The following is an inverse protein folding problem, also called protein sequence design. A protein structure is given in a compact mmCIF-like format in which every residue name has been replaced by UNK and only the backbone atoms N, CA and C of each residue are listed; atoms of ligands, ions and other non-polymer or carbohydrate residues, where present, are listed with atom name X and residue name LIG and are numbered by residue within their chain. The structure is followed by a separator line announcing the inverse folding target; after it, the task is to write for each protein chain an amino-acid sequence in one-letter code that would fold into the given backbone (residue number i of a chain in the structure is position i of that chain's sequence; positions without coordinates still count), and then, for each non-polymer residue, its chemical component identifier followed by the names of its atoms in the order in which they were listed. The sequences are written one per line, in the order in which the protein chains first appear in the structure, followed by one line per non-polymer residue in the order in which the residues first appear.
data_IF_777842466043
#
_entry.id   IF_777842466043
#
_cell.length_a   1.000
_cell.length_b   1.000
_cell.length_c   1.000
_cell.angle_alpha   90.00
_cell.angle_beta   90.00
_cell.angle_gamma   90.00
#
_symmetry.space_group_name_H-M   'P 1'
#
loop_
_entity.id
_entity.type
_entity.pdbx_description
1 polymer ?
#
# COMPACT_ATOMS: atom_id res chain seq x y z
N UNK A 1 48.30 -8.14 52.93
CA UNK A 1 47.10 -8.10 53.25
C UNK A 1 46.18 -6.92 52.04
N UNK A 2 45.91 -7.52 50.88
CA UNK A 2 45.20 -7.09 49.76
C UNK A 2 44.24 -8.03 48.41
N UNK A 3 42.99 -7.84 49.13
CA UNK A 3 42.09 -7.68 47.72
C UNK A 3 40.91 -8.75 48.17
N UNK A 4 39.80 -8.36 47.54
CA UNK A 4 39.08 -7.37 46.26
C UNK A 4 37.50 -7.57 46.90
N UNK A 5 36.92 -6.80 46.85
CA UNK A 5 35.07 -6.63 46.84
C UNK A 5 34.35 -7.05 45.38
N UNK A 6 34.46 -7.85 45.05
CA UNK A 6 33.61 -8.12 43.78
C UNK A 6 32.53 -7.21 43.74
N UNK A 7 32.65 -6.16 42.74
CA UNK A 7 31.66 -5.46 42.64
C UNK A 7 30.96 -5.74 41.32
N UNK A 8 29.59 -6.89 41.27
CA UNK A 8 28.90 -7.81 40.15
C UNK A 8 28.33 -6.57 39.25
N UNK A 9 28.95 -5.97 38.28
CA UNK A 9 28.06 -4.46 37.50
C UNK A 9 27.05 -6.00 36.70
N UNK A 10 25.70 -5.85 36.99
CA UNK A 10 24.73 -6.43 35.91
C UNK A 10 24.86 -4.95 35.05
N UNK A 11 24.94 -5.08 33.78
CA UNK A 11 25.01 -4.58 32.84
C UNK A 11 23.44 -4.93 32.46
N UNK A 12 22.68 -4.23 32.50
CA UNK A 12 21.67 -3.83 32.21
C UNK A 12 21.45 -3.33 31.01
N UNK A 13 21.55 -4.36 29.70
CA UNK A 13 21.28 -3.29 28.23
C UNK A 13 20.02 -3.17 28.29
N UNK A 14 19.80 -1.58 28.67
CA UNK A 14 18.52 -1.23 27.47
C UNK A 14 18.70 -0.86 26.29
N UNK A 15 17.59 -2.45 25.58
CA UNK A 15 17.80 -2.16 24.28
C UNK A 15 16.48 -1.45 24.13
N UNK A 16 17.27 -0.19 23.39
CA UNK A 16 15.94 0.60 22.64
C UNK A 16 15.52 -0.40 21.35
N UNK A 17 14.19 -0.53 21.53
CA UNK A 17 13.81 -1.30 20.43
C UNK A 17 13.50 -0.46 19.16
N UNK A 18 14.66 -0.23 18.22
CA UNK A 18 13.89 0.74 17.06
C UNK A 18 12.81 0.07 16.44
N UNK A 19 11.92 0.45 16.53
CA UNK A 19 10.42 0.53 15.91
C UNK A 19 10.91 0.44 14.16
N UNK A 20 10.53 -0.44 13.29
CA UNK A 20 10.58 -0.46 11.99
C UNK A 20 9.92 0.89 11.61
N UNK A 21 10.41 2.15 10.58
CA UNK A 21 9.89 2.64 9.52
C UNK A 21 8.87 2.41 9.01
N UNK A 22 7.62 2.70 8.79
CA UNK A 22 6.77 2.73 7.92
C UNK A 22 7.25 2.12 6.86
N UNK A 23 7.01 0.75 6.07
CA UNK A 23 6.72 0.51 4.57
C UNK A 23 5.86 1.64 3.87
N UNK A 24 6.78 2.21 3.00
CA UNK A 24 5.98 3.01 1.89
C UNK A 24 6.22 1.88 0.47
N UNK A 25 5.22 1.34 0.09
CA UNK A 25 4.97 1.38 -1.47
C UNK A 25 3.81 2.07 -2.31
N UNK A 26 4.02 2.58 -3.63
CA UNK A 26 3.16 3.13 -4.42
C UNK A 26 3.13 2.86 -5.92
N UNK A 27 2.39 3.07 -6.77
CA UNK A 27 1.94 2.45 -7.95
C UNK A 27 1.18 3.94 -8.79
N UNK A 28 1.81 4.24 -9.78
CA UNK A 28 1.41 5.03 -11.09
C UNK A 28 0.69 4.19 -12.31
N UNK A 29 -0.87 4.62 -11.66
CA UNK A 29 -1.00 3.71 -12.96
C UNK A 29 -2.26 4.31 -13.84
N UNK A 30 -2.72 4.14 -14.63
CA UNK A 30 -3.64 4.57 -15.56
C UNK A 30 -4.81 3.81 -16.63
N UNK A 31 -5.95 4.35 -16.73
CA UNK A 31 -7.24 3.96 -16.51
C UNK A 31 -8.43 4.76 -17.49
N UNK A 32 -9.38 3.82 -17.29
CA UNK A 32 -10.38 5.14 -17.95
C UNK A 32 -10.78 4.86 -19.63
N UNK A 33 -11.66 5.56 -20.01
CA UNK A 33 -12.26 5.21 -21.20
C UNK A 33 -10.80 6.35 -22.05
N UNK A 34 -10.01 5.68 -22.86
CA UNK A 34 -9.21 6.04 -23.73
C UNK A 34 -7.72 5.94 -22.83
N UNK A 35 -7.87 5.87 -21.75
CA UNK A 35 -6.54 5.44 -20.97
C UNK A 35 -5.98 7.20 -20.46
N UNK A 36 -6.85 7.92 -20.13
CA UNK A 36 -7.34 9.32 -19.80
C UNK A 36 -7.16 9.89 -17.97
N UNK A 37 -7.03 8.73 -17.48
CA UNK A 37 -7.33 8.95 -16.38
C UNK A 37 -6.16 8.46 -15.67
N UNK A 38 -5.45 9.13 -14.47
CA UNK A 38 -4.13 8.93 -13.68
C UNK A 38 -4.54 8.83 -12.56
N UNK A 39 -3.68 8.01 -11.76
CA UNK A 39 -3.72 7.43 -10.63
C UNK A 39 -2.51 7.35 -9.85
N UNK A 40 -2.54 7.48 -8.62
CA UNK A 40 -1.66 7.51 -7.79
C UNK A 40 -2.16 6.21 -6.81
N UNK A 41 -1.80 5.08 -6.30
CA UNK A 41 -2.04 4.57 -5.28
C UNK A 41 -0.86 4.03 -3.97
N UNK A 42 -1.08 4.37 -3.16
CA UNK A 42 0.41 4.39 -2.10
C UNK A 42 -0.52 3.38 -1.07
N UNK A 43 0.33 2.54 -0.79
CA UNK A 43 0.13 2.07 1.12
C UNK A 43 1.03 2.43 1.71
N UNK A 44 0.65 2.44 3.05
CA UNK A 44 1.73 2.26 4.50
C UNK A 44 1.09 0.76 4.63
N UNK A 45 2.43 0.55 5.42
CA UNK A 45 2.31 -0.82 6.27
C UNK A 45 3.32 -0.72 7.29
N UNK A 46 2.87 -0.92 8.64
CA UNK A 46 3.66 -1.32 10.05
C UNK A 46 3.58 -2.43 10.04
N UNK A 47 5.43 -3.29 9.75
CA UNK A 47 5.46 -4.79 9.61
C UNK A 47 5.26 -5.10 10.95
N UNK A 48 5.08 -4.32 12.79
CA UNK A 48 5.00 -5.21 13.74
C UNK A 48 3.76 -5.57 13.78
N UNK A 49 2.73 -4.95 13.84
CA UNK A 49 1.56 -4.52 13.44
C UNK A 49 0.84 -5.74 12.35
N UNK A 50 1.22 -5.57 11.65
CA UNK A 50 0.57 -5.83 10.45
C UNK A 50 -0.52 -4.90 9.83
N UNK A 51 -0.89 -3.82 10.60
CA UNK A 51 -1.58 -2.21 10.26
C UNK A 51 -0.84 -2.04 8.86
N UNK A 52 -2.01 -1.75 7.88
CA UNK A 52 -1.96 -1.09 6.83
C UNK A 52 -3.18 0.11 6.54
N UNK A 53 -2.39 0.76 5.95
CA UNK A 53 -3.48 1.88 5.07
C UNK A 53 -3.04 2.47 3.88
N UNK A 54 -4.24 2.86 3.11
CA UNK A 54 -3.86 3.40 1.78
C UNK A 54 -4.37 4.96 0.89
N UNK A 55 -3.90 5.12 0.21
CA UNK A 55 -4.98 6.42 -0.31
C UNK A 55 -4.89 6.34 -2.22
N UNK A 56 -5.71 6.76 -2.58
CA UNK A 56 -5.64 6.72 -4.22
C UNK A 56 -5.64 8.39 -4.63
N UNK A 57 -5.02 9.06 -5.56
CA UNK A 57 -4.93 10.45 -6.13
C UNK A 57 -4.98 10.03 -7.46
N UNK A 58 -5.99 11.42 -7.64
CA UNK A 58 -5.91 11.43 -9.24
C UNK A 58 -5.33 12.40 -9.68
N UNK A 59 -4.83 12.07 -11.01
CA UNK A 59 -3.94 13.38 -11.31
C UNK A 59 -5.02 14.50 -11.97
N UNK A 60 -4.34 15.56 -11.86
CA UNK A 60 -5.36 17.33 -12.50
C UNK A 60 -5.92 17.59 -11.25
N UNK A 61 -6.67 16.58 -10.11
CA UNK A 61 -7.52 17.44 -9.52
C UNK A 61 -8.38 16.67 -8.61
N UNK A 62 -7.54 15.94 -7.32
CA UNK A 62 -8.10 15.51 -6.12
C UNK A 62 -7.61 15.91 -4.71
N UNK A 63 -7.89 15.71 -3.67
CA UNK A 63 -7.01 15.22 -2.43
C UNK A 63 -6.90 14.13 -2.58
N UNK A 64 -5.73 13.55 -1.80
CA UNK A 64 -5.68 12.12 -2.05
C UNK A 64 -7.35 11.77 -0.66
N UNK A 65 -7.85 10.28 -1.54
CA UNK A 65 -8.70 9.62 -1.15
C UNK A 65 -8.76 9.07 -0.26
N UNK A 66 -8.97 8.44 1.72
CA UNK A 66 -8.50 7.59 2.01
C UNK A 66 -9.39 6.05 1.68
N UNK A 67 -8.09 5.25 1.67
CA UNK A 67 -8.78 3.75 1.94
C UNK A 67 -8.84 2.91 3.11
N UNK A 68 -9.28 2.17 3.50
CA UNK A 68 -9.43 1.28 4.43
C UNK A 68 -9.60 -0.03 3.44
N UNK A 69 -8.01 -1.32 4.29
CA UNK A 69 -8.25 -2.55 4.34
C UNK A 69 -9.69 -2.94 4.54
N UNK A 70 -10.15 -3.79 3.93
CA UNK A 70 -11.19 -4.86 3.99
C UNK A 70 -10.82 -6.01 4.24
N UNK A 71 -10.27 -6.78 3.29
CA UNK A 71 -9.46 -7.95 2.84
C UNK A 71 -8.32 -8.08 2.35
N UNK A 72 -7.28 -9.31 2.82
CA UNK A 72 -6.51 -9.59 2.10
C UNK A 72 -6.11 -10.96 1.73
N UNK A 73 -6.14 -12.03 0.97
CA UNK A 73 -5.81 -13.49 0.93
C UNK A 73 -5.26 -13.69 -0.41
N UNK A 74 -4.17 -15.08 -0.02
CA UNK A 74 -3.64 -15.70 -1.35
C UNK A 74 -4.74 -16.42 -2.13
N UNK A 75 -4.45 -16.07 -3.03
CA UNK A 75 -5.43 -17.34 -4.11
C UNK A 75 -4.78 -18.16 -4.58
N UNK A 76 -3.29 -17.61 -5.31
CA UNK A 76 -3.02 -18.94 -6.27
C UNK A 76 -1.10 -18.95 -6.28
N UNK A 77 -0.59 -19.87 -5.98
CA UNK A 77 0.70 -20.03 -5.99
C UNK A 77 1.27 -20.77 -7.08
N UNK A 78 1.46 -20.10 -8.31
CA UNK A 78 1.73 -20.61 -9.58
C UNK A 78 3.23 -21.62 -8.97
N UNK A 79 3.63 -22.59 -10.13
CA UNK A 79 5.47 -23.22 -10.11
C UNK A 79 5.97 -22.12 -10.22
N UNK A 80 7.23 -22.28 -9.55
CA UNK A 80 8.33 -20.42 -9.69
C UNK A 80 7.90 -19.77 -8.97
N UNK A 81 6.45 -19.04 -9.12
CA UNK A 81 5.96 -17.87 -8.79
C UNK A 81 5.96 -17.72 -7.40
N UNK A 82 6.20 -16.05 -7.27
CA UNK A 82 5.60 -15.44 -5.68
C UNK A 82 4.02 -16.12 -5.94
N UNK A 83 3.07 -16.00 -4.58
CA UNK A 83 1.46 -16.25 -4.22
C UNK A 83 1.00 -14.72 -5.15
N UNK A 84 -0.46 -15.32 -5.67
CA UNK A 84 -1.15 -14.67 -5.94
C UNK A 84 -1.93 -13.61 -4.96
N UNK A 85 -1.72 -12.51 -4.79
CA UNK A 85 -2.51 -11.87 -3.73
C UNK A 85 -3.70 -11.14 -4.13
N UNK A 86 -4.84 -11.25 -3.53
CA UNK A 86 -6.10 -10.20 -4.10
C UNK A 86 -6.41 -9.60 -2.10
N UNK A 87 -6.42 -8.67 -2.55
CA UNK A 87 -6.33 -7.59 -1.71
C UNK A 87 -8.40 -6.49 -2.31
N UNK A 88 -8.92 -6.17 -1.12
CA UNK A 88 -10.11 -5.64 -1.39
C UNK A 88 -9.95 -4.39 -0.45
N UNK A 89 -9.82 -2.89 -0.94
CA UNK A 89 -10.08 -1.57 -0.05
C UNK A 89 -11.18 -1.00 -0.64
N UNK A 90 -11.44 -0.01 0.66
CA UNK A 90 -12.79 0.38 0.65
C UNK A 90 -12.21 1.85 0.77
N UNK A 91 -12.76 2.78 -0.59
CA UNK A 91 -12.84 4.50 -0.60
C UNK A 91 -13.90 4.72 0.09
N UNK A 92 -13.50 5.77 1.23
CA UNK A 92 -14.11 6.49 1.94
C UNK A 92 -14.11 7.93 1.81
N UNK A 93 -14.99 8.45 1.51
CA UNK A 93 -15.48 10.01 1.41
C UNK A 93 -16.32 11.03 1.93
N UNK A 94 -16.27 11.85 3.04
CA UNK A 94 -17.26 12.40 3.74
C UNK A 94 -17.75 11.58 4.98
N UNK A 95 -17.35 11.03 5.29
CA UNK A 95 -17.56 9.32 6.41
C UNK A 95 -18.51 7.83 5.38
N UNK A 96 -18.70 8.29 4.51
CA UNK A 96 -18.99 6.94 3.78
C UNK A 96 -17.79 6.37 3.06
N UNK A 97 -18.46 5.23 2.73
CA UNK A 97 -18.04 4.13 1.88
C UNK A 97 -18.46 4.70 0.66
N UNK A 98 -17.77 4.72 -0.75
CA UNK A 98 -18.37 5.43 -1.79
C UNK A 98 -17.76 4.40 -2.78
N UNK A 99 -16.68 3.66 -2.92
CA UNK A 99 -16.63 2.55 -3.52
C UNK A 99 -15.42 1.67 -2.97
N UNK A 100 -15.16 0.84 -4.00
CA UNK A 100 -14.05 -0.16 -3.59
C UNK A 100 -12.83 -0.24 -4.61
N UNK A 101 -12.12 -1.15 -4.29
CA UNK A 101 -10.65 -1.22 -5.16
C UNK A 101 -10.60 -2.86 -4.70
N UNK A 102 -10.36 -3.39 -5.75
CA UNK A 102 -9.93 -4.74 -5.69
C UNK A 102 -8.50 -5.09 -6.57
N UNK A 103 -7.31 -5.40 -5.50
CA UNK A 103 -6.21 -5.31 -6.36
C UNK A 103 -5.96 -6.55 -6.22
N UNK A 104 -5.46 -6.91 -7.09
CA UNK A 104 -4.85 -8.54 -7.79
C UNK A 104 -2.98 -8.00 -7.84
N UNK A 105 -2.43 -8.45 -7.19
CA UNK A 105 -0.91 -8.42 -7.30
C UNK A 105 0.24 -10.19 -7.00
N UNK A 106 1.50 -10.08 -7.62
CA UNK A 106 2.39 -10.99 -7.60
C UNK A 106 3.17 -10.39 -7.58
N UNK A 107 3.91 -11.21 -6.57
CA UNK A 107 5.40 -10.19 -6.08
C UNK A 107 5.21 -8.74 -6.04
N UNK A 108 6.35 -8.24 -6.91
CA UNK A 108 6.34 -6.36 -7.27
C UNK A 108 5.45 -6.04 -8.08
N UNK A 109 4.40 -6.44 -9.13
CA UNK A 109 3.91 -6.62 -10.48
C UNK A 109 1.87 -6.23 -9.55
N UNK A 110 1.35 -5.29 -10.02
CA UNK A 110 0.05 -5.31 -10.08
C UNK A 110 -0.58 -5.94 -11.32
N UNK A 111 -1.55 -7.26 -11.65
CA UNK A 111 -2.16 -7.64 -12.47
C UNK A 111 -3.25 -7.16 -12.38
N UNK A 112 -4.29 -6.79 -11.55
CA UNK A 112 -5.28 -5.93 -11.45
C UNK A 112 -5.54 -4.90 -10.35
N UNK A 113 -5.64 -3.77 -11.03
CA UNK A 113 -6.38 -2.93 -10.28
C UNK A 113 -8.11 -2.08 -10.79
N UNK A 114 -8.85 -3.03 -10.04
CA UNK A 114 -10.33 -2.76 -10.65
C UNK A 114 -10.74 -1.72 -9.68
N UNK A 115 -11.67 -0.58 -9.43
CA UNK A 115 -13.05 0.60 -9.27
C UNK A 115 -13.91 0.06 -8.93
N UNK A 116 -15.07 -0.27 -8.24
CA UNK A 116 -16.66 -0.15 -8.22
C UNK A 116 -16.96 1.26 -7.73
N UNK A 117 -17.42 2.02 -8.00
CA UNK A 117 -18.41 2.70 -7.32
C UNK A 117 -19.84 2.31 -7.15
N UNK A 118 -19.87 2.90 -5.91
CA UNK A 118 -21.10 1.87 -5.18
C UNK A 118 -21.99 2.61 -5.19
N UNK A 119 -22.42 4.09 -5.61
CA UNK A 119 -23.46 4.88 -6.01
C UNK A 119 -24.14 4.74 -7.15
N UNK A 120 -23.73 4.44 -8.62
CA UNK A 120 -23.66 4.19 -9.64
C UNK A 120 -23.38 2.76 -10.07
N UNK A 121 -22.60 1.24 -9.63
CA UNK A 121 -22.01 0.58 -10.03
C UNK A 121 -20.90 0.63 -11.31
N UNK A 122 -20.97 1.66 -11.96
CA UNK A 122 -19.75 1.90 -12.49
C UNK A 122 -18.27 1.27 -12.23
N UNK A 123 -17.47 0.38 -13.45
CA UNK A 123 -16.05 -0.15 -12.98
C UNK A 123 -15.04 0.66 -13.77
N UNK A 124 -14.02 0.82 -13.19
CA UNK A 124 -12.94 1.18 -13.91
C UNK A 124 -11.97 0.44 -13.68
N UNK A 125 -11.09 0.30 -14.96
CA UNK A 125 -9.98 -0.80 -15.11
C UNK A 125 -8.78 0.06 -14.93
N UNK A 126 -7.67 -0.23 -14.29
CA UNK A 126 -6.05 0.44 -14.56
C UNK A 126 -5.35 -0.27 -14.24
N UNK A 127 -3.76 -0.01 -15.20
CA UNK A 127 -2.86 -0.69 -15.35
C UNK A 127 -1.56 0.15 -14.91
N UNK A 128 -0.56 -0.47 -14.36
CA UNK A 128 0.42 0.10 -14.42
C UNK A 128 1.43 1.07 -15.33
N UNK A 129 1.59 2.62 -15.04
CA UNK A 129 2.20 3.26 -15.86
C UNK A 129 3.41 3.71 -15.60
N UNK A 130 4.44 2.22 -15.88
CA UNK A 130 5.73 2.88 -15.26
C UNK A 130 6.56 3.60 -15.80
N UNK A 131 6.23 4.53 -17.12
CA UNK A 131 6.82 5.78 -17.66
C UNK A 131 6.73 6.84 -16.16
N UNK A 132 5.45 6.83 -15.99
CA UNK A 132 5.23 8.24 -15.01
C UNK A 132 5.68 7.74 -13.29
N UNK A 133 6.30 6.91 -12.73
CA UNK A 133 7.21 6.67 -11.85
C UNK A 133 8.45 7.21 -11.33
N UNK A 134 8.52 8.37 -10.79
CA UNK A 134 9.55 9.65 -10.79
C UNK A 134 9.91 9.54 -9.33
N UNK A 135 10.92 9.56 -8.67
CA UNK A 135 11.63 9.62 -7.21
C UNK A 135 10.26 8.81 -6.40
N UNK A 136 9.82 9.51 -5.42
CA UNK A 136 9.02 8.89 -4.35
C UNK A 136 7.97 8.90 -4.63
N UNK A 137 6.99 8.86 -5.65
CA UNK A 137 5.53 9.12 -6.58
C UNK A 137 5.90 9.10 -8.06
N UNK A 138 4.30 9.92 -8.19
CA UNK A 138 3.65 9.50 -9.69
C UNK A 138 4.05 11.21 -10.45
N UNK A 139 4.24 11.37 -11.62
CA UNK A 139 4.61 12.06 -12.17
C UNK A 139 4.36 12.35 -14.00
N UNK A 140 2.86 12.87 -14.13
CA UNK A 140 2.36 12.62 -15.61
C UNK A 140 2.80 13.93 -16.14
N UNK A 141 3.00 14.14 -16.98
CA UNK A 141 3.51 15.75 -17.77
C UNK A 141 1.58 16.32 -18.58
N UNK A 142 1.49 17.30 -18.34
CA UNK A 142 0.19 18.02 -18.68
C UNK A 142 0.45 17.97 -20.28
#
# INVERSE_FOLDING_TARGET
MRFLFLVAIFFVAFTTQAREPLAVDFRCLIGGDKQNIHLEWRVFSEPETGWTTAYVKYHGGSKPIPLVQKSEEATQKPEGRPWEMTSIWLEVMEGKITGEYRVVTQGANIYRFQYKNHRNGKEMVFVQDLAAQWNDGCEWKR
#
